data_IF_542014702213
#
_entry.id   IF_542014702213
#
_cell.length_a   1.000
_cell.length_b   1.000
_cell.length_c   1.000
_cell.angle_alpha   90.00
_cell.angle_beta   90.00
_cell.angle_gamma   90.00
#
_symmetry.space_group_name_H-M   'P 1'
#
loop_
_entity.id
_entity.type
_entity.pdbx_description
1 polymer ?
#
# COMPACT_ATOMS: atom_id res chain seq x y z
N UNK A 1 1.31 8.16 -9.77
CA UNK A 1 0.20 6.53 -9.21
C UNK A 1 -0.01 6.71 -10.66
N UNK A 2 -0.46 5.24 -10.74
CA UNK A 2 -0.56 4.59 -11.97
C UNK A 2 -2.11 4.58 -11.86
N UNK A 3 -2.76 4.50 -13.56
CA UNK A 3 -4.04 4.51 -13.51
C UNK A 3 -4.58 3.26 -13.15
N UNK A 4 -4.48 2.37 -12.74
CA UNK A 4 -4.96 1.19 -12.62
C UNK A 4 -5.13 1.38 -10.73
N UNK A 5 -4.08 1.58 -10.39
CA UNK A 5 -4.00 2.14 -8.94
C UNK A 5 -5.66 2.82 -8.62
N UNK A 6 -5.58 4.39 -9.38
CA UNK A 6 -6.48 4.83 -9.52
C UNK A 6 -8.17 4.77 -9.87
N UNK A 7 -8.11 3.28 -10.51
CA UNK A 7 -9.48 3.04 -10.74
C UNK A 7 -9.42 1.65 -9.65
N UNK A 8 -8.88 1.66 -9.08
CA UNK A 8 -8.92 0.07 -8.23
C UNK A 8 -9.16 1.11 -6.69
N UNK A 9 -8.78 2.30 -6.52
CA UNK A 9 -9.27 3.11 -5.45
C UNK A 9 -10.47 3.49 -6.00
N UNK A 10 -10.91 3.94 -6.62
CA UNK A 10 -12.27 5.05 -7.12
C UNK A 10 -13.32 3.73 -6.82
N UNK A 11 -12.74 2.11 -7.14
CA UNK A 11 -14.19 1.03 -6.77
C UNK A 11 -14.08 0.78 -5.49
N UNK A 12 -12.80 0.37 -5.01
CA UNK A 12 -13.54 -0.35 -3.96
C UNK A 12 -13.19 0.63 -2.75
N UNK A 13 -12.83 1.70 -2.33
CA UNK A 13 -13.31 2.77 -1.48
C UNK A 13 -14.56 2.94 -0.82
N UNK A 14 -15.74 2.74 -1.90
CA UNK A 14 -17.16 2.43 -1.65
C UNK A 14 -17.31 1.41 -1.07
N UNK A 15 -17.00 0.44 -1.57
CA UNK A 15 -17.18 -0.80 -0.96
C UNK A 15 -16.49 -1.35 0.06
N UNK A 16 -15.33 -0.81 0.59
CA UNK A 16 -14.96 -0.72 1.54
C UNK A 16 -15.63 0.13 2.89
N UNK A 17 -16.11 1.53 2.48
CA UNK A 17 -16.96 1.86 3.36
C UNK A 17 -18.31 1.55 3.76
N UNK A 18 -18.73 0.97 2.48
CA UNK A 18 -20.18 0.03 2.93
C UNK A 18 -19.78 -1.22 4.17
N UNK A 19 -18.78 -1.85 3.75
CA UNK A 19 -18.85 -3.36 4.39
C UNK A 19 -18.21 -3.07 5.65
N UNK A 20 -17.04 -2.37 5.71
CA UNK A 20 -16.19 -1.56 6.87
C UNK A 20 -16.47 -0.26 7.07
N UNK A 21 -17.09 0.18 7.33
CA UNK A 21 -17.48 1.53 7.82
C UNK A 21 -16.34 2.07 8.71
N UNK A 22 -16.01 3.21 8.55
CA UNK A 22 -14.56 3.82 9.36
C UNK A 22 -15.37 5.06 9.23
N UNK A 23 -13.96 6.03 10.01
CA UNK A 23 -14.03 7.29 10.16
C UNK A 23 -12.10 6.98 10.42
N UNK A 24 -11.84 8.19 9.29
CA UNK A 24 -10.29 8.60 8.94
C UNK A 24 -10.16 9.88 10.22
N UNK A 25 -9.23 10.31 11.21
CA UNK A 25 -8.75 11.02 12.19
C UNK A 25 -7.62 11.63 11.63
N UNK A 26 -6.85 13.07 11.85
CA UNK A 26 -6.06 13.40 11.89
C UNK A 26 -5.17 13.48 10.17
N UNK A 27 -5.37 13.22 9.21
CA UNK A 27 -5.02 13.21 7.89
C UNK A 27 -4.27 14.42 7.50
N UNK A 28 -4.80 15.89 8.51
CA UNK A 28 -4.05 16.72 8.67
C UNK A 28 -1.93 16.48 9.24
N UNK A 29 -2.34 15.62 9.63
CA UNK A 29 -0.91 15.08 10.32
C UNK A 29 0.13 14.30 9.16
N UNK A 30 -0.65 14.09 7.90
CA UNK A 30 0.24 13.35 7.02
C UNK A 30 1.18 14.26 6.59
N UNK A 31 2.83 13.80 6.52
CA UNK A 31 3.76 14.58 6.30
C UNK A 31 3.64 14.97 4.83
N UNK A 32 4.26 15.74 4.03
CA UNK A 32 4.34 15.84 2.79
C UNK A 32 6.06 15.53 2.61
N UNK A 33 5.95 14.93 1.40
CA UNK A 33 7.20 14.08 1.08
C UNK A 33 7.30 12.71 1.49
N UNK A 34 8.13 12.22 1.47
CA UNK A 34 8.43 10.72 2.07
C UNK A 34 8.03 10.71 3.19
N UNK A 35 7.24 9.02 3.69
CA UNK A 35 6.85 8.95 5.14
C UNK A 35 6.59 7.17 4.96
N UNK A 36 7.63 6.71 5.98
CA UNK A 36 7.01 5.73 6.86
C UNK A 36 5.79 5.28 7.34
N UNK A 37 5.00 4.70 6.83
CA UNK A 37 3.89 4.55 7.76
C UNK A 37 3.82 3.07 8.00
N UNK A 38 3.74 3.09 9.43
CA UNK A 38 3.99 1.98 10.59
C UNK A 38 2.13 1.89 11.32
N UNK A 39 1.87 1.05 10.87
CA UNK A 39 0.56 0.80 11.88
C UNK A 39 0.14 -1.03 12.30
N UNK A 40 -0.62 -0.91 13.37
CA UNK A 40 -1.08 -2.17 13.90
C UNK A 40 -1.96 -2.89 12.60
N UNK A 41 -1.12 -4.06 12.36
CA UNK A 41 -2.05 -5.10 11.44
C UNK A 41 -2.27 -6.49 11.64
N UNK A 42 -3.28 -6.51 11.98
CA UNK A 42 -4.67 -7.64 12.32
C UNK A 42 -5.23 -8.63 11.51
N UNK A 43 -5.09 -8.09 10.17
CA UNK A 43 -5.60 -8.92 8.96
C UNK A 43 -5.19 -8.60 7.79
N UNK A 44 -5.21 -9.51 6.64
CA UNK A 44 -5.45 -9.58 5.02
C UNK A 44 -5.55 -7.62 4.80
N UNK A 45 -7.05 -7.16 5.31
CA UNK A 45 -7.98 -6.08 5.34
C UNK A 45 -7.07 -5.21 5.59
N UNK A 46 -6.58 -4.48 6.45
CA UNK A 46 -5.61 -3.90 7.00
C UNK A 46 -5.12 -2.77 6.03
N UNK A 47 -4.31 -3.58 4.82
CA UNK A 47 -3.59 -2.51 3.57
C UNK A 47 -4.94 -2.03 2.64
N UNK A 48 -5.37 -2.44 3.05
CA UNK A 48 -6.49 -2.00 1.89
C UNK A 48 -7.49 -0.62 2.86
N UNK A 49 -7.66 -0.78 3.99
CA UNK A 49 -8.35 -0.10 4.92
C UNK A 49 -7.06 1.60 4.92
N UNK A 50 -6.41 1.20 4.92
CA UNK A 50 -5.27 2.58 5.31
C UNK A 50 -4.91 2.96 3.97
N UNK A 51 -4.80 2.22 2.76
CA UNK A 51 -4.86 2.53 1.00
C UNK A 51 -6.22 3.61 0.81
N UNK A 52 -7.47 3.08 1.13
CA UNK A 52 -8.61 3.91 1.02
C UNK A 52 -8.86 4.82 2.18
N UNK A 53 -7.69 4.96 3.54
CA UNK A 53 -8.03 6.30 4.16
C UNK A 53 -7.36 7.01 3.91
N UNK A 54 -6.13 7.31 3.05
CA UNK A 54 -5.29 8.03 2.24
C UNK A 54 -5.82 8.86 1.24
N UNK A 55 -5.84 9.79 0.94
CA UNK A 55 -6.10 10.94 -0.76
C UNK A 55 -5.27 9.46 -1.60
N UNK A 56 -6.06 9.78 -2.72
CA UNK A 56 -5.66 8.92 -3.66
C UNK A 56 -4.06 9.17 -4.36
N UNK A 57 -3.73 10.36 -4.27
CA UNK A 57 -2.74 10.99 -5.02
C UNK A 57 -1.17 10.92 -3.15
N UNK A 58 -1.98 10.03 -2.51
CA UNK A 58 -0.88 10.31 -1.58
C UNK A 58 0.62 9.41 -1.96
N UNK A 59 0.70 8.99 -2.87
CA UNK A 59 1.93 8.31 -3.27
C UNK A 59 1.92 6.72 -2.79
N UNK A 60 1.25 6.18 -2.24
CA UNK A 60 1.35 4.83 -0.91
C UNK A 60 1.89 3.86 -1.98
N UNK A 61 3.41 3.14 -1.84
CA UNK A 61 4.01 1.89 -1.92
C UNK A 61 3.49 1.41 -1.06
N UNK A 62 3.82 -0.16 -1.00
CA UNK A 62 2.75 -1.60 0.04
C UNK A 62 4.06 -2.52 -0.60
N UNK A 63 4.47 -3.13 0.53
CA UNK A 63 5.16 -4.30 0.43
C UNK A 63 4.35 -5.38 1.19
N UNK A 64 4.73 -6.33 0.67
CA UNK A 64 3.61 -7.59 0.62
C UNK A 64 4.67 -8.71 0.66
N UNK A 65 4.32 -9.93 0.90
CA UNK A 65 5.16 -11.68 1.65
C UNK A 65 5.66 -11.87 -0.46
N UNK A 66 6.50 -11.66 -0.35
CA UNK A 66 6.71 -12.20 -1.76
C UNK A 66 5.94 -13.49 -2.75
N UNK A 67 5.59 -14.96 -1.11
CA UNK A 67 5.24 -15.56 -1.86
C UNK A 67 2.96 -15.41 -2.45
N UNK A 68 2.45 -14.28 -2.30
CA UNK A 68 1.51 -13.63 -2.80
C UNK A 68 2.20 -13.40 -4.61
N UNK A 69 2.83 -13.11 -4.25
CA UNK A 69 3.47 -12.91 -5.83
C UNK A 69 3.56 -14.01 -6.86
N UNK A 70 3.53 -15.55 -6.26
CA UNK A 70 2.98 -16.36 -7.01
C UNK A 70 2.20 -17.08 -7.34
N UNK A 71 0.76 -16.47 -7.16
CA UNK A 71 -0.50 -16.95 -6.83
C UNK A 71 -1.16 -15.93 -8.65
N UNK A 72 -1.11 -16.43 -9.32
CA UNK A 72 -1.23 -16.13 -10.92
C UNK A 72 -2.55 -14.65 -10.51
N UNK A 73 -3.29 -14.77 -10.55
CA UNK A 73 -4.17 -13.59 -10.42
C UNK A 73 -3.90 -12.33 -9.68
N UNK A 74 -3.79 -13.19 -8.52
CA UNK A 74 -3.38 -11.98 -7.02
C UNK A 74 -2.10 -11.46 -7.60
N UNK A 75 -0.77 -12.17 -7.90
CA UNK A 75 0.40 -11.31 -8.10
C UNK A 75 0.65 -10.42 -9.36
N UNK A 76 -0.26 -11.12 -10.22
CA UNK A 76 -0.81 -9.73 -11.42
C UNK A 76 -1.53 -8.51 -11.10
N UNK A 77 -2.35 -8.68 -9.89
CA UNK A 77 -2.78 -7.33 -8.96
C UNK A 77 -2.10 -6.54 -8.95
N UNK A 78 -1.39 -7.56 -7.75
CA UNK A 78 -0.31 -6.72 -6.62
C UNK A 78 0.91 -5.66 -7.83
N UNK A 79 1.01 -6.71 -8.78
CA UNK A 79 2.37 -5.67 -9.49
C UNK A 79 2.03 -4.33 -10.38
N UNK A 80 0.77 -4.46 -10.83
CA UNK A 80 -0.41 -3.16 -11.17
C UNK A 80 -0.73 -2.55 -10.41
N UNK A 81 -0.52 -2.41 -8.90
CA UNK A 81 -0.75 -1.50 -8.17
C UNK A 81 0.19 -0.88 -7.49
N UNK A 82 1.07 -1.42 -8.33
CA UNK A 82 2.68 -1.13 -7.14
C UNK A 82 3.12 -1.40 -6.04
N UNK A 83 2.60 -2.87 -5.97
CA UNK A 83 3.29 -3.05 -4.59
C UNK A 83 4.41 -4.09 -4.95
N UNK A 84 5.14 -4.23 -3.89
CA UNK A 84 6.45 -4.94 -4.24
C UNK A 84 6.54 -5.97 -3.47
N UNK A 85 7.27 -7.30 -3.72
CA UNK A 85 7.45 -8.29 -2.88
C UNK A 85 8.69 -8.22 -1.79
N UNK A 86 8.39 -8.72 -0.39
CA UNK A 86 9.59 -8.91 0.84
C UNK A 86 9.39 -10.36 0.48
N UNK A 87 11.15 -10.88 1.14
CA UNK A 87 10.95 -12.00 1.43
C UNK A 87 11.09 -11.93 2.98
N UNK A 88 10.16 -12.93 3.40
CA UNK A 88 10.38 -12.83 5.11
C UNK A 88 11.57 -13.67 5.76
N UNK A 89 11.95 -14.20 6.72
CA UNK A 89 12.71 -14.69 7.84
C UNK A 89 14.03 -14.66 6.67
N UNK A 90 14.57 -13.30 6.32
CA UNK A 90 15.83 -13.10 5.98
C UNK A 90 16.66 -11.63 5.60
N UNK A 91 17.51 -11.38 5.09
CA UNK A 91 17.73 -10.11 4.74
C UNK A 91 17.39 -9.72 3.04
N UNK A 92 16.46 -9.11 3.07
CA UNK A 92 15.89 -9.06 1.61
C UNK A 92 16.34 -7.70 1.11
N UNK A 93 17.80 -7.91 1.03
CA UNK A 93 18.36 -5.98 0.01
C UNK A 93 17.44 -5.56 -0.95
N UNK A 94 17.48 -6.25 -1.60
CA UNK A 94 16.37 -5.83 -3.11
C UNK A 94 15.17 -5.16 -2.34
N UNK A 95 14.46 -5.80 -1.19
CA UNK A 95 13.51 -4.84 -0.82
C UNK A 95 13.65 -3.65 0.35
N UNK A 96 14.91 -3.99 0.77
CA UNK A 96 14.99 -2.57 1.67
C UNK A 96 15.73 -1.77 0.34
N UNK A 97 16.35 -1.76 -0.79
CA UNK A 97 16.62 -0.80 -1.22
C UNK A 97 15.33 -0.05 -2.05
N UNK A 98 14.77 -0.80 -2.73
CA UNK A 98 13.47 -0.57 -3.45
C UNK A 98 12.61 0.90 -2.28
N UNK A 99 12.22 -0.14 -1.03
CA UNK A 99 11.99 0.62 0.26
C UNK A 99 12.71 2.12 0.53
N UNK A 100 14.04 2.31 0.72
CA UNK A 100 14.82 3.63 0.78
C UNK A 100 14.49 4.33 -0.45
N UNK A 101 14.68 3.89 -1.81
CA UNK A 101 14.68 4.37 -2.85
C UNK A 101 13.13 5.05 -2.79
N UNK A 102 12.04 4.68 -2.65
CA UNK A 102 10.31 5.15 -3.07
C UNK A 102 10.39 5.76 -1.42
N UNK A 103 11.26 6.19 -0.38
CA UNK A 103 11.10 7.35 0.52
C UNK A 103 11.90 8.76 0.02
N UNK A 104 13.17 8.59 -0.95
CA UNK A 104 14.27 9.49 -1.31
C UNK A 104 13.30 9.75 -2.38
N UNK A 105 12.38 9.50 -3.30
CA UNK A 105 11.28 9.93 -4.48
C UNK A 105 10.07 10.59 -3.81
N UNK A 106 9.75 10.52 -2.41
CA UNK A 106 8.97 11.46 -1.49
C UNK A 106 7.47 10.62 -1.61
N UNK A 107 7.68 9.50 -1.89
CA UNK A 107 6.88 8.51 -1.37
C UNK A 107 6.53 7.61 -0.02
N UNK A 108 5.18 7.40 0.08
CA UNK A 108 4.70 6.96 1.63
C UNK A 108 4.80 5.84 1.20
N UNK A 109 5.77 5.08 2.30
CA UNK A 109 6.03 3.58 2.29
C UNK A 109 4.78 2.84 3.39
#
# INVERSE_FOLDING_TARGET
>A
MNRFYHLAYTVIKPLIWLFFPHRVVGLENLPEGGALLCANHVSAWDPFLIAVSLPVDSRLVVMAKDELFHIPVIGFLLRRLGIFPVKRGGNDLGAMKTAIRSLNEGKRL
#
